data_IF_231870815884
#
_entry.id   IF_231870815884
#
_cell.length_a   1.000
_cell.length_b   1.000
_cell.length_c   1.000
_cell.angle_alpha   90.00
_cell.angle_beta   90.00
_cell.angle_gamma   90.00
#
_symmetry.space_group_name_H-M   'P 1'
#
loop_
_entity.id
_entity.type
_entity.pdbx_description
1 polymer ?
#
# COMPACT_ATOMS: atom_id res chain seq x y z
N UNK A 1 7.51 -9.07 -3.42
CA UNK A 1 7.82 -8.97 -1.51
C UNK A 1 6.62 -9.72 -1.53
N UNK A 2 6.64 -10.96 -0.50
CA UNK A 2 5.30 -11.37 -0.32
C UNK A 2 4.73 -10.37 0.38
N UNK A 3 3.50 -10.70 0.32
CA UNK A 3 1.94 -10.00 0.69
C UNK A 3 1.94 -9.89 2.70
N UNK A 4 1.74 -9.09 2.94
CA UNK A 4 1.85 -9.19 4.92
C UNK A 4 1.29 -10.59 5.25
N UNK A 5 0.01 -10.96 4.51
CA UNK A 5 -0.51 -11.80 4.96
C UNK A 5 0.17 -13.51 4.84
N UNK A 6 0.64 -13.57 3.88
CA UNK A 6 2.07 -14.48 3.09
C UNK A 6 3.25 -14.72 4.53
N UNK A 7 3.27 -13.24 4.79
CA UNK A 7 4.74 -12.90 5.85
C UNK A 7 4.32 -13.28 6.96
N UNK A 8 2.81 -13.06 7.48
CA UNK A 8 2.39 -13.09 8.65
C UNK A 8 2.46 -14.85 8.93
N UNK A 9 1.46 -15.40 8.06
CA UNK A 9 1.71 -17.15 8.33
C UNK A 9 2.84 -17.44 7.80
N UNK A 10 4.02 -17.25 7.48
CA UNK A 10 5.14 -17.69 7.35
C UNK A 10 6.05 -17.87 8.55
N UNK A 11 5.94 -16.75 9.51
CA UNK A 11 6.50 -15.88 10.81
C UNK A 11 5.53 -17.39 11.30
N UNK A 12 4.17 -17.45 11.51
CA UNK A 12 3.46 -18.10 12.81
C UNK A 12 3.97 -19.67 12.38
N UNK A 13 4.19 -19.95 11.28
CA UNK A 13 4.45 -21.17 10.66
C UNK A 13 5.82 -22.18 11.38
N UNK A 14 6.69 -20.78 11.25
CA UNK A 14 8.16 -20.97 11.83
C UNK A 14 8.13 -20.96 13.42
N UNK A 15 7.39 -20.12 13.76
CA UNK A 15 7.23 -19.86 15.27
C UNK A 15 6.49 -21.40 16.26
N UNK A 16 5.48 -21.81 15.58
CA UNK A 16 4.76 -22.85 16.10
C UNK A 16 5.94 -24.38 15.68
N UNK A 17 6.54 -24.27 14.93
CA UNK A 17 7.42 -25.52 15.04
C UNK A 17 8.48 -25.14 15.71
N UNK A 18 9.41 -24.18 15.95
CA UNK A 18 10.18 -23.58 16.48
C UNK A 18 9.49 -23.85 18.47
N UNK A 19 8.52 -23.68 18.58
CA UNK A 19 8.11 -23.80 20.22
C UNK A 19 7.73 -25.36 20.26
N UNK A 20 7.19 -26.64 19.27
CA UNK A 20 7.32 -27.90 19.38
C UNK A 20 8.84 -28.46 19.19
N UNK A 21 9.91 -27.75 18.98
CA UNK A 21 11.24 -27.76 18.93
C UNK A 21 11.33 -28.84 18.04
N UNK A 22 10.69 -28.52 16.56
CA UNK A 22 11.42 -29.43 15.34
C UNK A 22 11.87 -28.63 14.62
N UNK A 23 13.01 -29.73 14.26
CA UNK A 23 14.05 -28.75 12.73
C UNK A 23 13.07 -29.07 11.41
N UNK A 24 13.46 -28.29 10.52
CA UNK A 24 12.80 -28.25 9.28
C UNK A 24 12.86 -29.59 8.29
N UNK A 25 14.10 -30.41 8.61
CA UNK A 25 14.51 -31.47 8.51
C UNK A 25 13.81 -32.66 8.90
N UNK A 26 13.30 -32.25 10.03
CA UNK A 26 12.06 -33.45 10.56
C UNK A 26 10.73 -33.30 9.90
N UNK A 27 10.31 -32.11 9.72
CA UNK A 27 8.98 -31.65 9.55
C UNK A 27 9.21 -32.21 8.17
N UNK A 28 9.92 -32.12 7.00
CA UNK A 28 9.98 -32.57 5.88
C UNK A 28 10.00 -34.08 5.99
N UNK A 29 10.69 -34.60 6.89
CA UNK A 29 10.82 -35.69 6.62
C UNK A 29 9.12 -36.84 7.19
N UNK A 30 8.51 -36.27 8.09
CA UNK A 30 7.04 -36.30 8.60
C UNK A 30 6.28 -36.22 7.44
N UNK A 31 6.25 -34.97 6.74
CA UNK A 31 5.47 -34.78 5.43
C UNK A 31 5.44 -35.54 4.04
N UNK A 32 6.82 -36.11 4.42
CA UNK A 32 7.65 -36.51 2.96
C UNK A 32 7.81 -35.79 1.86
N UNK A 33 8.17 -34.07 2.39
CA UNK A 33 8.25 -33.33 1.64
C UNK A 33 9.41 -32.88 1.44
N UNK A 34 10.43 -31.57 0.54
CA UNK A 34 11.58 -31.12 0.84
C UNK A 34 11.97 -30.30 2.09
N UNK A 35 13.16 -30.11 2.52
CA UNK A 35 13.87 -29.26 3.56
C UNK A 35 13.30 -27.75 3.13
N UNK A 36 13.65 -27.68 1.55
CA UNK A 36 13.49 -26.62 0.92
C UNK A 36 12.23 -25.91 0.80
N UNK A 37 10.83 -26.92 0.38
CA UNK A 37 9.79 -26.55 0.83
C UNK A 37 9.40 -25.77 2.30
N UNK A 38 10.00 -26.73 3.25
CA UNK A 38 9.32 -26.07 4.58
C UNK A 38 10.17 -24.61 4.41
N UNK A 39 11.25 -24.44 4.40
CA UNK A 39 11.76 -23.14 4.42
C UNK A 39 11.54 -22.06 3.43
N UNK A 40 10.94 -22.15 2.44
CA UNK A 40 10.21 -21.50 1.53
C UNK A 40 8.77 -21.13 2.14
N UNK A 41 8.19 -22.25 2.77
CA UNK A 41 6.70 -21.70 3.08
C UNK A 41 7.02 -20.64 4.56
N UNK A 42 7.84 -20.74 5.16
CA UNK A 42 7.96 -20.40 6.19
C UNK A 42 9.02 -18.79 6.01
N UNK A 43 9.58 -18.78 4.64
CA UNK A 43 10.00 -17.11 4.78
C UNK A 43 8.83 -16.13 3.55
N UNK A 44 7.98 -17.27 3.66
CA UNK A 44 6.79 -16.78 2.40
C UNK A 44 7.23 -16.64 1.41
N UNK A 45 8.45 -17.38 0.51
CA UNK A 45 8.60 -17.37 -0.81
C UNK A 45 8.26 -17.91 -1.39
N UNK A 46 7.07 -19.12 -1.51
CA UNK A 46 6.30 -19.68 -1.73
C UNK A 46 4.70 -19.40 -1.06
N UNK A 47 3.84 -19.63 -1.70
CA UNK A 47 2.63 -19.53 -0.93
C UNK A 47 2.45 -20.89 -0.29
N UNK A 48 1.88 -21.01 0.82
CA UNK A 48 1.20 -21.97 1.39
C UNK A 48 -0.39 -22.06 1.25
N UNK A 49 -0.55 -22.90 0.60
CA UNK A 49 -2.03 -23.31 1.06
C UNK A 49 -2.80 -23.93 1.98
N UNK A 50 -3.58 -23.77 2.35
CA UNK A 50 -4.03 -24.00 3.59
C UNK A 50 -4.40 -25.42 4.01
N UNK A 51 -4.55 -26.37 3.30
CA UNK A 51 -3.81 -27.39 3.05
C UNK A 51 -2.68 -28.08 3.98
N UNK A 52 -1.77 -27.45 2.93
CA UNK A 52 -0.15 -27.42 3.53
C UNK A 52 -0.14 -27.06 5.02
N UNK A 53 -0.74 -25.96 4.98
CA UNK A 53 -0.92 -24.99 6.77
C UNK A 53 -1.69 -26.50 7.57
N UNK A 54 -2.82 -26.75 7.49
CA UNK A 54 -3.28 -27.64 8.00
C UNK A 54 -2.10 -29.22 8.41
N UNK A 55 -1.50 -29.73 7.50
CA UNK A 55 -0.62 -30.66 8.12
C UNK A 55 0.87 -29.83 8.73
N UNK A 56 1.07 -28.70 8.31
CA UNK A 56 2.08 -28.33 8.94
C UNK A 56 1.80 -28.20 10.60
N UNK A 57 0.56 -27.85 11.11
CA UNK A 57 0.08 -27.23 12.25
C UNK A 57 -0.43 -28.57 12.94
N UNK A 58 -0.77 -29.75 12.47
CA UNK A 58 -1.17 -31.11 12.93
C UNK A 58 0.64 -31.71 13.23
N UNK A 59 1.14 -31.60 12.59
CA UNK A 59 2.63 -31.86 12.96
C UNK A 59 3.35 -31.09 14.10
N UNK A 60 3.26 -30.12 14.89
CA UNK A 60 3.64 -29.21 15.52
C UNK A 60 2.89 -29.29 16.61
N UNK A 61 1.19 -29.61 16.70
CA UNK A 61 0.40 -29.94 18.02
C UNK A 61 -0.59 -28.75 18.27
N UNK A 62 -0.49 -27.90 17.05
CA UNK A 62 -1.54 -26.30 17.42
C UNK A 62 -2.64 -27.06 17.37
N UNK A 63 -3.32 -26.39 18.37
CA UNK A 63 -4.88 -26.41 18.30
C UNK A 63 -5.59 -25.90 18.94
N UNK A 64 -6.82 -26.04 18.42
CA UNK A 64 -8.19 -24.60 18.34
C UNK A 64 -7.60 -23.86 20.45
N UNK A 65 -7.48 -22.29 20.17
CA UNK A 65 -8.28 -21.70 18.98
C UNK A 65 -7.06 -21.36 17.73
N UNK A 66 -5.59 -21.36 18.29
CA UNK A 66 -4.77 -20.68 17.61
C UNK A 66 -4.78 -21.40 16.18
N UNK A 67 -5.16 -22.74 16.13
CA UNK A 67 -5.21 -23.29 14.58
C UNK A 67 -6.71 -22.87 13.79
N UNK A 68 -7.35 -22.50 14.34
CA UNK A 68 -8.52 -21.85 13.64
C UNK A 68 -8.29 -20.44 12.82
N UNK A 69 -7.69 -19.76 13.44
CA UNK A 69 -6.78 -18.57 13.48
C UNK A 69 -6.21 -18.11 12.33
N UNK A 70 -5.33 -19.58 12.12
CA UNK A 70 -4.00 -19.54 11.38
C UNK A 70 -4.39 -20.02 10.03
N UNK A 71 -5.13 -21.12 10.04
CA UNK A 71 -6.20 -21.71 8.58
C UNK A 71 -6.79 -20.57 8.33
N UNK A 72 -7.61 -19.54 9.10
CA UNK A 72 -8.28 -18.37 8.60
C UNK A 72 -7.14 -17.38 7.79
N UNK A 73 -6.01 -17.25 8.24
CA UNK A 73 -4.84 -16.29 7.52
C UNK A 73 -4.82 -16.91 6.60
N UNK A 74 -4.08 -18.63 5.95
CA UNK A 74 -4.09 -19.07 5.30
C UNK A 74 -4.88 -18.97 4.51
N UNK A 75 -6.25 -19.09 4.37
CA UNK A 75 -7.53 -18.98 3.10
C UNK A 75 -7.82 -17.88 2.75
N UNK A 76 -7.29 -16.94 3.51
CA UNK A 76 -7.35 -15.22 3.31
C UNK A 76 -6.06 -14.54 2.44
N UNK A 77 -4.74 -15.60 2.77
CA UNK A 77 -3.99 -15.23 2.07
C UNK A 77 -3.66 -15.95 0.36
N UNK A 78 -4.56 -16.85 0.49
CA UNK A 78 -4.96 -17.62 -0.87
C UNK A 78 -6.00 -16.58 -1.88
N UNK A 79 -6.92 -16.09 -0.93
CA UNK A 79 -7.84 -15.37 -2.02
C UNK A 79 -6.84 -14.55 -2.92
N UNK A 80 -7.68 -14.51 -4.05
CA UNK A 80 -6.88 -13.47 -5.08
C UNK A 80 -7.80 -12.20 -4.36
N UNK A 81 -7.11 -11.53 -4.82
CA UNK A 81 -7.16 -9.84 -4.99
C UNK A 81 -8.08 -9.21 -6.16
N UNK A 82 -8.47 -8.17 -5.84
CA UNK A 82 -9.03 -7.31 -6.79
C UNK A 82 -8.06 -7.69 -8.02
N UNK A 83 -6.85 -6.79 -7.97
CA UNK A 83 -5.32 -6.55 -8.57
C UNK A 83 -5.23 -7.94 -9.40
N UNK A 84 -5.60 -9.25 -9.25
CA UNK A 84 -5.52 -10.15 -10.00
C UNK A 84 -5.82 -10.19 -11.49
N UNK A 85 -6.68 -9.05 -11.66
CA UNK A 85 -7.29 -9.13 -12.97
C UNK A 85 -7.20 -8.26 -13.52
N UNK A 86 -5.74 -7.76 -13.03
CA UNK A 86 -4.89 -6.62 -13.76
C UNK A 86 -3.33 -6.90 -13.88
N UNK A 87 -3.50 -8.33 -13.84
CA UNK A 87 -1.70 -8.43 -13.84
C UNK A 87 -0.58 -8.04 -14.68
N UNK A 88 -1.72 -7.89 -15.81
CA UNK A 88 -0.94 -7.12 -17.04
C UNK A 88 -0.51 -6.34 -17.25
N UNK A 89 -1.06 -5.08 -15.87
CA UNK A 89 -0.87 -3.73 -15.78
C UNK A 89 -0.20 -3.64 -14.67
N UNK A 90 -0.63 -4.47 -13.59
CA UNK A 90 -0.29 -4.54 -11.80
C UNK A 90 0.56 -5.00 -12.02
N UNK A 91 1.90 -5.05 -11.97
CA UNK A 91 3.35 -5.80 -12.14
C UNK A 91 4.02 -5.87 -10.52
N UNK A 92 3.64 -4.98 -9.83
CA UNK A 92 4.11 -4.62 -8.42
C UNK A 92 3.33 -5.00 -7.22
N UNK A 93 4.31 -5.66 -6.47
CA UNK A 93 3.51 -5.57 -5.10
C UNK A 93 2.64 -5.04 -4.31
N UNK A 94 3.15 -3.88 -4.64
CA UNK A 94 2.43 -2.25 -4.01
C UNK A 94 1.11 -2.68 -3.34
N UNK A 95 0.23 -2.91 -4.76
CA UNK A 95 -0.82 -3.10 -4.83
C UNK A 95 -1.51 -3.83 -3.28
N UNK A 96 -1.29 -5.16 -3.26
CA UNK A 96 -1.03 -6.05 -2.07
C UNK A 96 -0.70 -5.56 -0.73
N UNK A 97 -0.19 -5.13 -0.42
CA UNK A 97 0.41 -4.20 0.24
C UNK A 97 -0.46 -3.09 0.83
N UNK A 98 -0.58 -2.46 -0.20
CA UNK A 98 -1.60 -0.94 0.11
C UNK A 98 -2.60 -1.59 0.75
N UNK A 99 -3.68 -2.79 -0.38
CA UNK A 99 -5.16 -3.57 -0.06
C UNK A 99 -5.33 -3.94 1.82
N UNK A 100 -3.73 -4.25 2.06
CA UNK A 100 -3.75 -4.85 3.67
C UNK A 100 -3.23 -3.83 4.75
N UNK A 101 -3.30 -2.22 4.17
CA UNK A 101 -2.80 -1.79 5.09
C UNK A 101 -3.52 -1.08 5.82
N UNK A 102 -3.79 -0.67 7.47
CA UNK A 102 -4.27 -0.19 7.88
C UNK A 102 -3.76 1.39 8.15
N UNK A 103 -2.64 1.90 7.70
CA UNK A 103 -2.88 3.22 7.49
C UNK A 103 -2.05 3.67 6.16
N UNK A 104 -2.57 4.27 5.59
CA UNK A 104 -1.29 4.87 4.58
C UNK A 104 -0.74 6.59 4.58
N UNK A 105 -0.03 6.85 4.72
CA UNK A 105 0.77 7.97 4.95
C UNK A 105 2.09 8.35 3.62
N UNK A 106 1.05 9.50 3.10
CA UNK A 106 1.23 9.98 1.75
C UNK A 106 2.27 11.05 0.93
N UNK A 107 3.25 10.95 1.06
CA UNK A 107 3.53 12.58 1.44
C UNK A 107 4.34 12.43 -0.68
N UNK A 108 3.00 13.51 -0.96
CA UNK A 108 2.75 13.82 -2.57
C UNK A 108 3.27 15.10 -3.11
N UNK A 109 4.58 15.60 -3.57
CA UNK A 109 4.92 16.50 -3.52
C UNK A 109 4.75 17.19 -4.87
N UNK A 110 4.41 16.41 -5.96
CA UNK A 110 4.51 16.45 -7.57
C UNK A 110 3.07 16.74 -8.07
N UNK A 111 2.12 15.42 -7.75
CA UNK A 111 0.64 15.34 -8.30
C UNK A 111 -0.06 14.04 -7.15
N UNK A 112 -1.49 15.07 -7.34
CA UNK A 112 -2.49 14.27 -6.95
C UNK A 112 -2.26 12.53 -6.52
N UNK A 113 -2.16 11.47 -5.05
CA UNK A 113 -1.99 10.41 -5.07
C UNK A 113 -2.91 9.89 -5.92
N UNK A 114 -2.75 8.28 -6.16
CA UNK A 114 -3.50 7.37 -7.55
C UNK A 114 -5.21 7.75 -6.77
N UNK A 115 -4.82 7.38 -5.34
CA UNK A 115 -6.40 6.51 -4.47
C UNK A 115 -7.33 7.83 -4.32
N UNK A 116 -7.02 9.25 -5.03
CA UNK A 116 -7.71 10.09 -4.90
C UNK A 116 -7.69 11.46 -6.02
N UNK A 117 -7.29 10.15 -7.38
CA UNK A 117 -7.31 11.13 -8.85
C UNK A 117 -8.82 11.05 -9.55
N UNK A 118 -9.14 11.60 -10.19
CA UNK A 118 -10.76 11.73 -11.42
C UNK A 118 -10.24 11.09 -12.07
N UNK A 119 -10.52 9.96 -12.80
CA UNK A 119 -10.41 9.51 -14.25
C UNK A 119 -9.66 10.46 -15.28
N UNK A 120 -9.91 11.64 -15.52
CA UNK A 120 -9.50 12.16 -16.74
C UNK A 120 -8.02 12.78 -15.96
N UNK A 121 -7.76 13.29 -14.64
CA UNK A 121 -6.79 13.49 -13.87
C UNK A 121 -5.73 12.35 -14.31
N UNK A 122 -6.02 10.92 -13.93
CA UNK A 122 -5.39 10.21 -14.42
C UNK A 122 -4.96 9.75 -15.82
N UNK A 123 -5.76 9.99 -16.54
CA UNK A 123 -5.17 9.60 -18.02
C UNK A 123 -4.93 10.75 -18.34
N UNK A 124 -4.51 11.69 -18.23
CA UNK A 124 -3.37 13.10 -18.83
C UNK A 124 -1.97 12.46 -17.93
N UNK A 125 -2.18 11.98 -16.70
CA UNK A 125 -0.75 11.79 -16.14
C UNK A 125 -0.09 10.67 -16.89
N UNK A 126 -1.24 9.09 -16.99
CA UNK A 126 -0.99 7.84 -17.83
C UNK A 126 -0.06 8.21 -19.30
N UNK A 127 -1.05 9.23 -19.68
CA UNK A 127 -0.69 9.56 -20.48
C UNK A 127 0.79 10.66 -21.23
N UNK A 128 1.12 11.60 -20.18
CA UNK A 128 1.97 12.27 -19.93
C UNK A 128 3.32 11.10 -19.40
N UNK A 129 3.35 10.38 -18.60
CA UNK A 129 4.23 9.85 -17.94
C UNK A 129 4.56 8.34 -18.66
N UNK A 130 4.19 8.03 -20.02
CA UNK A 130 4.95 7.02 -20.85
C UNK A 130 6.40 7.55 -21.48
N UNK A 131 6.99 7.03 -21.65
CA UNK A 131 8.14 6.81 -22.78
C UNK A 131 8.11 6.42 -23.76
N UNK A 132 7.14 4.86 -23.74
CA UNK A 132 7.19 4.03 -24.70
C UNK A 132 5.38 4.72 -25.85
N UNK A 133 5.52 4.83 -26.70
CA UNK A 133 3.80 4.86 -27.15
C UNK A 133 2.69 3.64 -27.50
N UNK A 134 2.18 3.77 -25.86
CA UNK A 134 1.37 3.15 -25.48
C UNK A 134 0.00 2.92 -26.52
N UNK A 135 -0.49 2.40 -26.91
CA UNK A 135 -2.28 2.36 -27.42
C UNK A 135 -2.31 2.56 -26.56
N UNK A 136 -4.17 3.27 -27.33
CA UNK A 136 -5.19 3.76 -26.38
C UNK A 136 -6.09 2.51 -25.36
N UNK A 137 -5.45 1.61 -25.71
CA UNK A 137 -6.34 0.31 -24.94
C UNK A 137 -4.83 0.03 -24.04
N UNK A 138 -3.82 0.23 -23.36
CA UNK A 138 -3.49 0.03 -22.48
C UNK A 138 -3.16 1.13 -21.44
N UNK A 139 -3.56 2.16 -22.38
CA UNK A 139 -4.06 3.52 -21.54
C UNK A 139 -5.21 3.46 -20.54
N UNK A 140 -6.64 2.79 -20.95
CA UNK A 140 -7.47 2.56 -20.38
C UNK A 140 -7.36 1.54 -19.98
N UNK A 141 -7.03 0.09 -19.97
CA UNK A 141 -6.90 -1.01 -19.30
C UNK A 141 -5.81 -0.32 -17.72
N UNK A 142 -4.83 0.20 -18.18
CA UNK A 142 -4.30 0.87 -16.56
C UNK A 142 -5.01 2.07 -16.10
N UNK A 143 -5.88 2.80 -16.41
CA UNK A 143 -6.83 3.78 -16.16
C UNK A 143 -7.51 2.72 -15.29
N UNK A 144 -8.47 1.43 -15.10
CA UNK A 144 -9.26 1.14 -14.98
C UNK A 144 -8.76 0.15 -13.76
N UNK A 145 -7.42 -0.23 -14.14
CA UNK A 145 -7.19 -0.85 -12.65
C UNK A 145 -6.67 0.71 -11.66
N UNK A 146 -5.97 1.65 -11.84
CA UNK A 146 -6.13 2.96 -10.98
C UNK A 146 -7.45 3.03 -10.25
N UNK A 147 -8.63 3.00 -11.44
CA UNK A 147 -10.07 3.50 -10.29
C UNK A 147 -10.12 2.00 -9.52
N UNK A 148 -10.14 1.06 -9.94
CA UNK A 148 -10.53 -0.18 -9.26
C UNK A 148 -9.55 -0.19 -8.12
N UNK A 149 -8.87 0.05 -8.09
CA UNK A 149 -7.67 0.29 -7.09
C UNK A 149 -7.99 1.42 -5.49
N UNK A 150 -9.07 2.37 -6.09
CA UNK A 150 -9.68 3.20 -5.35
C UNK A 150 -10.52 2.43 -4.65
N UNK A 151 -11.21 1.41 -4.61
CA UNK A 151 -12.10 0.85 -3.70
C UNK A 151 -11.64 0.59 -2.22
N UNK A 152 -10.44 0.45 -1.88
CA UNK A 152 -9.57 0.35 -0.77
C UNK A 152 -10.34 1.22 -0.18
N UNK A 153 -9.94 2.59 -0.26
CA UNK A 153 -10.51 3.81 0.72
C UNK A 153 -11.81 4.09 1.12
N UNK A 154 -12.58 3.28 0.21
CA UNK A 154 -14.35 3.57 0.06
C UNK A 154 -14.92 1.90 0.69
N UNK A 155 -14.15 1.21 0.80
CA UNK A 155 -14.87 -0.05 1.09
C UNK A 155 -14.89 -0.22 2.79
N UNK A 156 -16.39 -0.84 3.32
CA UNK A 156 -17.39 -0.93 3.98
C UNK A 156 -16.80 -1.37 5.47
N UNK A 157 -16.31 -2.27 5.03
CA UNK A 157 -15.02 -3.16 5.88
C UNK A 157 -13.52 -2.42 6.29
N UNK A 158 -13.17 -2.41 7.55
CA UNK A 158 -12.02 -1.96 7.21
C UNK A 158 -11.53 -0.93 6.56
N UNK A 159 -12.09 -0.07 6.28
CA UNK A 159 -10.87 0.93 5.10
C UNK A 159 -10.01 1.28 5.96
N UNK A 160 -8.67 1.66 4.94
CA UNK A 160 -7.01 2.02 6.03
C UNK A 160 -7.50 3.79 6.26
N UNK A 161 -6.89 3.78 7.28
CA UNK A 161 -6.75 5.83 7.18
C UNK A 161 -5.70 6.19 6.25
N UNK A 162 -6.60 6.93 5.33
CA UNK A 162 -5.57 7.48 4.39
C UNK A 162 -5.30 8.96 4.73
N UNK A 163 -3.74 9.25 4.65
CA UNK A 163 -3.00 10.56 5.29
C UNK A 163 -2.30 11.14 4.37
N UNK A 164 -2.50 12.09 3.52
CA UNK A 164 -2.16 12.38 2.69
C UNK A 164 -1.20 14.09 2.97
N UNK A 165 -0.26 14.74 2.52
CA UNK A 165 0.45 15.27 2.72
C UNK A 165 0.80 15.95 0.98
N UNK A 166 0.05 17.44 0.58
CA UNK A 166 0.12 17.83 -0.58
C UNK A 166 0.88 18.90 -0.61
N UNK A 167 2.33 18.53 -1.21
CA UNK A 167 2.78 20.28 -1.99
C UNK A 167 1.91 21.03 -2.44
N UNK A 168 1.84 22.71 -2.24
CA UNK A 168 0.90 23.47 -1.96
C UNK A 168 0.79 23.70 -3.91
N UNK A 169 2.27 23.45 -4.41
CA UNK A 169 2.55 23.29 -6.19
C UNK A 169 1.49 22.40 -6.91
N UNK A 170 0.93 21.14 -5.90
CA UNK A 170 -0.02 20.42 -6.58
C UNK A 170 -1.10 21.06 -6.98
N UNK A 171 -1.09 21.57 -6.52
CA UNK A 171 -2.70 22.80 -6.29
C UNK A 171 -3.03 23.57 -7.63
N UNK A 172 -1.84 24.13 -7.95
CA UNK A 172 -1.68 25.04 -8.87
C UNK A 172 -0.82 24.81 -10.73
N UNK A 173 -0.36 23.15 -10.34
CA UNK A 173 -0.22 22.40 -11.79
C UNK A 173 -1.19 22.07 -12.16
N UNK A 174 -1.40 22.82 -13.48
CA UNK A 174 -2.71 22.28 -14.31
C UNK A 174 -2.60 21.43 -15.23
N UNK A 175 -3.07 20.34 -14.40
CA UNK A 175 -2.99 18.42 -15.20
C UNK A 175 -3.95 18.33 -16.17
N UNK A 176 -3.87 17.95 -17.38
CA UNK A 176 -5.06 18.44 -18.40
C UNK A 176 -5.78 19.22 -18.67
N UNK A 177 -5.14 20.86 -18.10
CA UNK A 177 -5.89 21.67 -18.12
C UNK A 177 -6.74 22.48 -17.09
N UNK A 178 -7.19 23.47 -17.23
CA UNK A 178 -8.51 24.21 -15.95
C UNK A 178 -9.27 23.17 -15.03
N UNK A 179 -9.92 22.69 -16.25
CA UNK A 179 -11.29 22.13 -16.34
C UNK A 179 -10.86 20.97 -15.91
N UNK A 180 -10.22 19.73 -15.42
CA UNK A 180 -9.66 18.84 -15.04
C UNK A 180 -8.99 18.97 -14.12
N UNK A 181 -8.34 19.89 -13.86
CA UNK A 181 -7.70 20.44 -12.57
C UNK A 181 -8.79 20.62 -11.86
N UNK A 182 -9.57 21.47 -11.80
CA UNK A 182 -11.46 22.07 -11.12
C UNK A 182 -11.82 20.86 -10.34
N UNK A 183 -11.85 20.25 -11.79
CA UNK A 183 -12.59 18.56 -10.75
C UNK A 183 -11.74 18.15 -10.42
N UNK A 184 -10.81 17.27 -10.51
CA UNK A 184 -9.38 17.16 -9.30
C UNK A 184 -9.64 17.76 -7.85
N UNK A 185 -10.14 18.82 -7.86
CA UNK A 185 -9.72 19.78 -6.80
C UNK A 185 -11.37 19.67 -5.92
N UNK A 186 -12.21 19.91 -6.66
CA UNK A 186 -13.38 19.36 -5.80
C UNK A 186 -13.60 18.17 -5.66
N UNK A 187 -12.95 17.42 -6.54
CA UNK A 187 -12.97 15.51 -5.67
C UNK A 187 -12.44 15.50 -4.52
N UNK A 188 -11.12 16.39 -4.38
CA UNK A 188 -10.00 16.48 -2.97
C UNK A 188 -11.31 16.91 -2.40
N UNK A 189 -11.62 18.16 -2.03
CA UNK A 189 -13.11 18.43 -1.28
C UNK A 189 -14.39 17.30 -0.83
N UNK A 190 -14.54 16.82 -1.32
CA UNK A 190 -15.55 15.72 -1.29
C UNK A 190 -14.46 14.38 -0.13
N UNK A 191 -13.42 14.05 -0.77
CA UNK A 191 -12.73 13.15 -0.19
C UNK A 191 -12.48 13.51 1.23
N UNK A 192 -12.26 14.67 1.65
CA UNK A 192 -11.80 14.88 3.29
C UNK A 192 -13.09 14.80 3.98
N UNK A 193 -14.30 14.80 3.41
CA UNK A 193 -15.25 14.54 4.17
C UNK A 193 -15.60 13.06 4.89
N UNK A 194 -14.78 12.16 4.40
CA UNK A 194 -14.49 11.28 4.95
C UNK A 194 -13.97 11.03 6.03
N UNK A 195 -14.51 10.26 7.00
CA UNK A 195 -13.45 9.74 8.52
C UNK A 195 -12.19 9.49 8.41
N UNK A 196 -12.13 8.95 7.42
CA UNK A 196 -10.84 7.92 7.01
C UNK A 196 -9.73 8.47 6.36
N UNK A 197 -10.22 9.98 5.98
CA UNK A 197 -9.33 10.48 4.73
C UNK A 197 -8.96 11.39 5.71
N UNK A 198 -7.38 12.01 5.46
CA UNK A 198 -7.05 13.62 6.16
C UNK A 198 -6.22 14.03 4.71
N UNK A 199 -6.15 15.15 4.28
CA UNK A 199 -5.54 15.35 3.08
C UNK A 199 -5.00 17.32 4.45
N UNK A 200 -3.91 16.95 4.15
CA UNK A 200 -3.34 18.43 4.37
C UNK A 200 -2.45 18.83 2.85
N UNK A 201 -2.36 20.53 3.49
CA UNK A 201 -1.57 21.16 2.46
C UNK A 201 -0.35 21.54 2.71
N UNK A 202 1.27 21.31 2.47
CA UNK A 202 2.56 22.05 3.24
C UNK A 202 2.67 23.32 1.87
N UNK A 203 2.18 24.69 2.87
CA UNK A 203 2.84 25.66 1.79
C UNK A 203 4.04 25.99 1.31
N UNK A 204 4.14 26.83 -0.18
CA UNK A 204 5.51 26.90 0.02
C UNK A 204 6.37 28.22 0.93
N UNK A 205 5.17 28.47 1.83
CA UNK A 205 6.14 30.00 2.62
C UNK A 205 6.85 28.83 3.56
N UNK A 206 7.19 27.49 4.03
CA UNK A 206 6.98 26.31 4.48
C UNK A 206 8.52 26.69 4.37
N UNK A 207 9.28 27.19 3.23
CA UNK A 207 10.56 26.70 2.90
C UNK A 207 11.34 25.77 3.13
N UNK A 208 12.81 25.34 3.64
CA UNK A 208 13.12 24.05 3.30
C UNK A 208 13.00 23.07 4.28
N UNK A 209 12.07 22.03 3.91
CA UNK A 209 11.78 20.75 4.61
C UNK A 209 12.46 19.69 4.18
N UNK A 210 12.33 18.39 5.35
CA UNK A 210 12.99 17.13 5.01
C UNK A 210 12.09 16.42 3.80
N UNK A 211 10.66 16.85 2.84
CA UNK A 211 9.96 16.04 2.02
C UNK A 211 10.86 16.89 0.27
N UNK A 212 11.41 17.63 0.78
CA UNK A 212 12.65 17.79 -0.92
C UNK A 212 13.18 16.81 -1.29
N UNK A 213 13.50 15.84 -0.58
CA UNK A 213 14.19 14.83 -0.58
C UNK A 213 13.69 13.57 -1.61
N UNK A 214 12.31 14.21 -2.24
CA UNK A 214 11.56 13.13 -2.65
C UNK A 214 10.07 12.55 -2.28
N UNK A 215 9.05 11.86 -3.32
CA UNK A 215 7.99 11.58 -2.62
C UNK A 215 8.11 10.33 -2.07
N UNK A 216 7.40 10.27 -1.05
CA UNK A 216 7.55 8.70 0.07
C UNK A 216 6.08 8.44 0.40
N UNK A 217 5.95 7.03 0.39
CA UNK A 217 4.64 6.73 0.92
C UNK A 217 4.74 5.33 1.99
N UNK A 218 4.29 5.32 3.54
CA UNK A 218 4.38 4.59 4.37
C UNK A 218 2.71 3.40 4.68
N UNK A 219 3.32 2.50 4.77
CA UNK A 219 2.63 1.80 5.04
C UNK A 219 2.53 1.10 6.15
N UNK A 220 1.37 1.32 6.97
CA UNK A 220 1.65 0.17 8.46
C UNK A 220 0.48 -0.48 8.40
N UNK A 221 0.63 -1.66 9.79
CA UNK A 221 -0.49 -2.91 9.49
C UNK A 221 -1.07 -2.65 10.86
N UNK A 222 -2.00 -3.14 11.06
CA UNK A 222 -3.03 -3.50 12.46
C UNK A 222 -2.23 -4.45 13.20
N UNK A 223 -1.17 -5.02 12.42
CA UNK A 223 -0.37 -5.85 13.18
C UNK A 223 0.61 -5.38 13.63
N UNK A 224 1.32 -5.21 15.24
CA UNK A 224 2.40 -4.72 16.21
C UNK A 224 3.61 -5.70 15.16
N UNK A 225 3.25 -6.74 15.13
CA UNK A 225 4.42 -8.10 14.73
C UNK A 225 4.50 -7.74 13.28
N UNK A 226 3.58 -7.21 12.47
CA UNK A 226 3.98 -6.57 11.15
C UNK A 226 4.66 -5.72 10.30
N UNK A 227 5.74 -5.76 10.12
CA UNK A 227 7.05 -4.64 9.84
C UNK A 227 6.50 -3.80 9.12
N UNK A 228 6.22 -2.57 9.42
CA UNK A 228 5.80 -1.12 8.18
C UNK A 228 6.71 -1.20 7.18
N UNK A 229 6.39 -0.62 5.99
CA UNK A 229 7.09 -0.56 4.92
C UNK A 229 7.12 0.75 4.08
N UNK A 230 8.11 1.34 3.82
CA UNK A 230 7.74 2.46 3.04
C UNK A 230 8.23 2.47 1.54
N UNK A 231 7.63 3.14 0.75
CA UNK A 231 7.85 3.15 -0.99
C UNK A 231 7.98 4.10 -1.46
N UNK A 232 9.27 3.98 -2.05
CA UNK A 232 9.11 5.25 -2.91
C UNK A 232 9.30 4.58 -4.81
N UNK A 233 9.00 6.03 -5.62
CA UNK A 233 8.41 5.33 -6.94
C UNK A 233 9.03 7.00 -7.50
N UNK A 234 10.46 6.56 -8.37
CA UNK A 234 11.13 7.40 -9.41
C UNK A 234 11.37 7.33 -10.19
N UNK A 235 11.81 8.00 -11.66
CA UNK A 235 12.68 7.27 -12.86
C UNK A 235 12.98 5.88 -13.03
N UNK A 236 13.65 5.52 -12.14
CA UNK A 236 14.10 4.10 -12.20
C UNK A 236 13.84 3.26 -11.44
N UNK A 237 12.57 3.41 -11.36
CA UNK A 237 11.40 2.30 -10.89
C UNK A 237 11.02 2.24 -9.58
N UNK A 238 10.92 1.53 -8.70
CA UNK A 238 10.43 1.20 -7.36
C UNK A 238 11.08 0.76 -6.13
N UNK A 239 11.24 1.13 -5.05
CA UNK A 239 12.19 0.74 -3.77
C UNK A 239 11.07 0.45 -2.76
N UNK A 240 11.40 -0.70 -2.04
CA UNK A 240 10.58 -1.15 -1.37
C UNK A 240 11.86 -0.95 0.17
N UNK A 241 11.17 -0.36 1.36
CA UNK A 241 12.05 -0.07 2.36
C UNK A 241 11.45 -1.10 3.62
N UNK A 242 12.12 -2.00 3.59
CA UNK A 242 12.02 -2.72 4.80
C UNK A 242 12.60 -3.06 5.81
N UNK A 243 14.11 -2.33 5.59
CA UNK A 243 14.94 -2.20 6.84
C UNK A 243 13.99 -0.63 8.14
N UNK A 244 14.37 -1.21 9.16
CA UNK A 244 13.47 -1.00 10.45
C UNK A 244 14.12 0.48 10.18
N UNK A 245 15.56 0.80 10.52
CA UNK A 245 15.94 2.11 10.36
C UNK A 245 15.40 3.03 9.05
N UNK A 246 15.39 2.64 8.18
CA UNK A 246 14.99 3.25 6.85
C UNK A 246 13.50 3.85 7.09
N UNK A 247 12.79 2.61 7.21
CA UNK A 247 11.36 3.06 7.79
C UNK A 247 10.77 4.13 8.84
N UNK A 248 11.82 3.86 10.00
CA UNK A 248 11.77 4.85 10.95
C UNK A 248 12.20 6.18 10.59
N UNK A 249 13.06 6.78 9.88
CA UNK A 249 13.57 7.71 9.25
C UNK A 249 12.06 8.02 7.96
N UNK A 250 11.62 7.66 7.35
CA UNK A 250 10.86 7.65 6.59
C UNK A 250 9.41 8.06 7.31
N UNK A 251 9.00 7.67 8.92
CA UNK A 251 8.18 7.70 10.20
C UNK A 251 8.19 9.22 10.49
N UNK A 252 9.63 9.39 10.56
CA UNK A 252 9.69 10.63 11.34
C UNK A 252 10.18 11.85 10.82
N UNK A 253 10.01 11.37 9.03
CA UNK A 253 10.18 12.70 8.16
C UNK A 253 8.73 13.16 7.78
N UNK A 254 7.80 12.13 7.79
CA UNK A 254 6.18 12.41 7.61
C UNK A 254 5.65 12.82 9.15
N UNK A 255 5.98 12.76 9.79
CA UNK A 255 5.50 13.37 11.08
C UNK A 255 6.01 14.91 11.32
N UNK A 256 6.65 15.25 10.42
CA UNK A 256 7.50 16.38 10.66
C UNK A 256 6.84 17.38 9.32
N UNK A 257 6.45 16.52 8.35
CA UNK A 257 5.62 17.22 7.13
C UNK A 257 4.75 17.63 7.67
N UNK A 258 4.18 16.73 8.59
CA UNK A 258 2.31 16.81 8.89
C UNK A 258 2.49 17.89 9.90
N UNK A 259 3.51 18.43 10.72
CA UNK A 259 3.33 19.41 11.69
C UNK A 259 3.60 20.64 10.82
N UNK A 260 4.32 20.91 10.27
CA UNK A 260 4.63 21.63 9.36
C UNK A 260 3.76 21.87 7.97
N UNK A 261 2.69 21.14 7.71
CA UNK A 261 1.45 21.48 6.91
C UNK A 261 0.79 22.19 7.39
N UNK A 262 -0.42 22.81 6.56
CA UNK A 262 -1.59 23.26 7.35
C UNK A 262 -2.23 22.11 8.10
N UNK A 263 -3.44 22.73 8.98
CA UNK A 263 -4.13 21.84 9.55
C UNK A 263 -5.21 21.42 8.47
N UNK A 264 -6.15 19.84 8.48
CA UNK A 264 -6.87 19.58 7.36
C UNK A 264 -8.02 20.67 7.41
N UNK A 265 -8.62 21.47 7.97
CA UNK A 265 -9.52 23.15 7.93
C UNK A 265 -8.85 24.00 6.82
N UNK A 266 -7.80 24.30 7.24
CA UNK A 266 -6.91 25.24 6.26
C UNK A 266 -6.61 24.62 5.04
N UNK A 267 -6.38 23.45 4.98
CA UNK A 267 -6.32 23.08 3.24
C UNK A 267 -6.93 22.41 2.95
N UNK A 268 -8.11 22.16 3.39
CA UNK A 268 -9.44 22.32 2.74
C UNK A 268 -9.96 23.18 2.07
N UNK A 269 -10.25 24.56 2.97
CA UNK A 269 -10.32 25.80 2.51
C UNK A 269 -9.15 26.31 1.51
N UNK A 270 -7.60 26.18 1.45
CA UNK A 270 -7.07 26.15 0.31
C UNK A 270 -7.73 25.73 -1.12
N UNK A 271 -7.91 24.07 -1.07
CA UNK A 271 -8.18 23.34 -1.92
C UNK A 271 -9.44 23.98 -2.98
N UNK A 272 -10.35 23.92 -1.82
CA UNK A 272 -11.93 24.95 -1.90
C UNK A 272 -11.23 26.02 -3.22
N UNK A 273 -10.15 27.29 -2.85
CA UNK A 273 -10.06 28.28 -2.98
C UNK A 273 -9.78 27.81 -4.61
N UNK A 274 -8.28 26.66 -4.84
CA UNK A 274 -7.90 26.67 -5.88
C UNK A 274 -9.41 25.87 -6.53
N UNK A 275 -10.10 25.55 -6.27
CA UNK A 275 -11.40 24.58 -6.77
C UNK A 275 -12.00 25.62 -7.99
N UNK A 276 -12.05 27.01 -7.37
CA UNK A 276 -12.85 27.99 -8.28
C UNK A 276 -12.33 29.03 -9.07
N UNK A 277 -10.82 29.02 -9.24
CA UNK A 277 -9.74 29.67 -10.19
C UNK A 277 -9.71 28.75 -11.35
#
# INVERSE_FOLDING_TARGET
VPSVRARRLARWLRDFRRRAGLSQDTVAARLGWSQGKIGHLETGRNKASPHDVALMLDIYGVVTPEREMVLELAERAEQRGWWTDYTDVLSSPYVALEDEASMIGDWAPQVVPGLLQTPDYARELLTAGMLDNLDDREIERRLQARMARQTIITRTENPPELHVILDESVLTRQIGGPEIQRDQMHRLVRETRRPNITVQVLSASAGAHIGLDGAFILLRFAEEADPDVAYTEGFHGVVYLENPHLVTRCNVAFERLRELALSPEESAALIETAAEE
#
